data_IF_493351705487
#
_entry.id   IF_493351705487
#
_cell.length_a   1.000
_cell.length_b   1.000
_cell.length_c   1.000
_cell.angle_alpha   90.00
_cell.angle_beta   90.00
_cell.angle_gamma   90.00
#
_symmetry.space_group_name_H-M   'P 1'
#
loop_
_entity.id
_entity.type
_entity.pdbx_description
1 polymer ?
#
# COMPACT_ATOMS: atom_id res chain seq x y z
N UNK A 1 77.31 15.77 22.50
CA UNK A 1 76.74 15.67 21.08
C UNK A 1 75.85 14.02 21.14
N UNK A 2 74.64 14.29 21.86
CA UNK A 2 74.01 13.24 22.37
C UNK A 2 73.15 12.89 21.26
N UNK A 3 73.52 10.92 20.73
CA UNK A 3 72.99 10.37 20.00
C UNK A 3 71.17 9.85 21.07
N UNK A 4 70.48 10.10 20.35
CA UNK A 4 69.14 9.93 21.04
C UNK A 4 68.83 8.40 20.19
N UNK A 5 68.69 7.10 20.61
CA UNK A 5 68.26 5.99 20.26
C UNK A 5 66.62 6.14 20.27
N UNK A 6 65.57 6.35 19.42
CA UNK A 6 64.18 5.87 19.63
C UNK A 6 63.97 4.44 19.31
N UNK A 7 63.55 3.88 20.45
CA UNK A 7 62.87 2.57 20.23
C UNK A 7 61.67 2.28 19.75
N UNK A 8 61.50 1.83 18.72
CA UNK A 8 59.95 1.52 18.18
C UNK A 8 59.68 0.20 18.65
N UNK A 9 58.76 0.63 20.13
CA UNK A 9 58.14 -0.23 20.61
C UNK A 9 57.17 -1.16 19.26
N UNK A 10 57.02 -2.02 18.55
CA UNK A 10 56.06 -2.77 17.60
C UNK A 10 55.06 -3.57 18.59
N UNK A 11 53.89 -2.87 18.99
CA UNK A 11 53.09 -3.52 19.95
C UNK A 11 51.90 -4.30 18.31
N UNK A 12 53.00 -5.68 18.62
CA UNK A 12 51.92 -6.80 17.49
C UNK A 12 50.42 -7.29 18.37
N UNK A 13 49.04 -6.37 17.65
CA UNK A 13 48.19 -6.77 18.43
C UNK A 13 47.77 -7.85 17.69
N UNK A 14 47.39 -9.37 18.38
CA UNK A 14 47.10 -10.54 17.81
C UNK A 14 45.41 -10.15 17.84
N UNK A 15 44.56 -10.13 17.10
CA UNK A 15 43.37 -10.45 16.30
C UNK A 15 43.36 -11.94 16.63
N UNK A 16 42.24 -12.13 17.70
CA UNK A 16 42.03 -13.52 17.95
C UNK A 16 40.68 -13.57 16.91
N UNK A 17 40.52 -14.04 15.68
CA UNK A 17 39.30 -14.47 14.97
C UNK A 17 38.79 -15.84 15.75
N UNK A 18 37.38 -14.99 16.54
CA UNK A 18 36.65 -16.08 17.46
C UNK A 18 35.97 -16.17 16.20
N UNK A 19 36.27 -17.56 15.14
CA UNK A 19 35.18 -17.93 14.22
C UNK A 19 34.27 -19.10 15.31
N UNK A 20 32.91 -18.21 15.19
CA UNK A 20 32.22 -18.85 15.33
C UNK A 20 31.75 -20.32 14.63
N UNK A 21 32.29 -21.75 15.36
CA UNK A 21 31.77 -22.84 14.54
C UNK A 21 30.56 -23.17 14.85
N UNK A 22 29.74 -23.70 13.65
CA UNK A 22 28.15 -23.71 14.15
C UNK A 22 28.17 -25.09 14.77
N UNK A 23 27.87 -24.41 15.97
CA UNK A 23 27.30 -26.11 16.69
C UNK A 23 26.47 -27.36 15.95
N UNK A 24 27.21 -29.06 15.69
CA UNK A 24 26.80 -29.51 14.73
C UNK A 24 25.73 -30.20 15.97
N UNK A 25 24.92 -29.49 16.60
CA UNK A 25 23.88 -30.32 17.32
C UNK A 25 23.45 -31.37 16.47
N UNK A 26 23.72 -32.54 16.60
CA UNK A 26 23.55 -33.44 16.24
C UNK A 26 22.12 -34.00 17.26
N UNK A 27 21.17 -33.96 17.29
CA UNK A 27 19.81 -34.30 17.87
C UNK A 27 20.24 -36.27 17.73
N UNK A 28 20.81 -36.91 18.60
CA UNK A 28 20.97 -38.31 19.29
C UNK A 28 19.22 -38.49 19.13
N UNK A 29 18.41 -39.19 19.00
CA UNK A 29 17.06 -39.62 18.62
C UNK A 29 17.79 -41.28 19.74
N UNK A 30 17.18 -40.96 21.08
CA UNK A 30 17.32 -41.88 22.13
C UNK A 30 16.01 -42.71 22.07
N UNK A 31 15.24 -42.45 21.85
CA UNK A 31 14.06 -43.52 21.32
C UNK A 31 13.28 -43.74 20.00
N UNK A 32 13.31 -45.11 19.71
CA UNK A 32 12.83 -45.57 18.66
C UNK A 32 11.35 -46.40 19.48
N UNK A 33 10.13 -45.65 19.18
CA UNK A 33 8.79 -46.28 19.13
C UNK A 33 8.80 -47.65 18.03
N UNK A 34 8.21 -48.61 18.56
CA UNK A 34 8.14 -49.56 17.35
C UNK A 34 6.50 -49.08 16.96
N UNK A 35 5.98 -48.46 15.92
CA UNK A 35 4.72 -48.32 15.35
C UNK A 35 4.13 -49.37 15.15
N UNK A 36 3.02 -49.71 15.95
CA UNK A 36 2.41 -50.63 15.70
C UNK A 36 1.80 -50.53 14.58
N UNK A 37 0.66 -52.00 14.32
CA UNK A 37 0.65 -52.16 12.33
C UNK A 37 -0.17 -50.31 12.14
N UNK A 38 0.61 -49.93 11.15
CA UNK A 38 -0.16 -48.58 10.40
C UNK A 38 -1.16 -48.81 9.51
N UNK A 39 -2.19 -48.62 10.09
CA UNK A 39 -3.55 -48.79 9.01
C UNK A 39 -3.28 -47.47 8.28
N UNK A 40 -2.81 -47.10 7.09
CA UNK A 40 -2.91 -45.92 6.37
C UNK A 40 -4.72 -45.64 6.24
N UNK A 41 -5.20 -44.29 7.08
CA UNK A 41 -6.23 -44.05 7.01
C UNK A 41 -6.36 -43.76 5.64
N UNK A 42 -8.02 -43.62 4.97
CA UNK A 42 -8.27 -43.49 3.52
C UNK A 42 -7.82 -42.06 3.53
N UNK A 43 -7.18 -41.65 2.33
CA UNK A 43 -7.01 -40.53 1.47
C UNK A 43 -8.19 -39.65 1.64
N UNK A 44 -8.46 -38.92 2.57
CA UNK A 44 -9.54 -37.68 1.90
C UNK A 44 -9.06 -36.85 1.40
N UNK A 45 -9.67 -36.62 -0.28
CA UNK A 45 -9.66 -35.80 -1.08
C UNK A 45 -9.96 -34.64 -0.38
N UNK A 46 -9.68 -34.58 0.54
CA UNK A 46 -9.32 -32.64 1.15
C UNK A 46 -8.55 -31.83 1.25
N UNK A 47 -8.75 -30.91 0.72
CA UNK A 47 -7.74 -29.90 0.69
C UNK A 47 -7.14 -29.70 2.14
N UNK A 48 -6.15 -29.25 2.38
CA UNK A 48 -4.75 -29.19 3.40
C UNK A 48 -6.15 -28.13 4.27
N UNK A 49 -6.43 -27.15 3.64
CA UNK A 49 -7.54 -26.22 4.47
C UNK A 49 -8.55 -26.95 5.43
N UNK A 50 -9.40 -27.82 3.99
CA UNK A 50 -10.77 -28.55 5.12
C UNK A 50 -10.00 -29.35 6.13
N UNK A 51 -8.94 -30.12 5.90
CA UNK A 51 -8.17 -30.98 6.60
C UNK A 51 -8.18 -30.18 8.27
N UNK A 52 -7.71 -28.91 8.43
CA UNK A 52 -7.43 -28.08 9.55
C UNK A 52 -8.71 -27.30 9.92
N UNK A 53 -9.76 -26.84 9.39
CA UNK A 53 -10.96 -26.26 10.42
C UNK A 53 -10.85 -25.09 9.47
N UNK A 54 -10.18 -24.93 8.61
CA UNK A 54 -9.83 -22.92 8.32
C UNK A 54 -11.40 -22.60 7.12
N UNK A 55 -12.27 -22.30 7.92
CA UNK A 55 -13.84 -22.03 7.05
C UNK A 55 -12.91 -20.89 5.99
N UNK A 56 -13.30 -21.12 4.74
CA UNK A 56 -13.09 -20.09 3.74
C UNK A 56 -13.93 -18.97 4.24
N UNK A 57 -13.19 -18.11 5.01
CA UNK A 57 -13.90 -16.51 4.87
C UNK A 57 -13.58 -16.38 3.38
N UNK A 58 -14.89 -16.17 2.32
CA UNK A 58 -15.16 -15.52 1.20
C UNK A 58 -14.46 -14.10 1.24
N UNK A 59 -13.37 -14.38 1.02
CA UNK A 59 -11.97 -13.12 0.47
C UNK A 59 -12.86 -13.22 -0.95
N UNK A 60 -13.92 -12.60 -1.27
CA UNK A 60 -13.60 -12.35 -2.56
C UNK A 60 -12.59 -12.10 -3.20
N UNK A 61 -12.72 -12.92 -4.26
CA UNK A 61 -11.61 -13.61 -5.07
C UNK A 61 -11.55 -12.49 -5.76
N UNK A 62 -10.41 -10.97 -5.71
CA UNK A 62 -10.33 -10.07 -6.28
C UNK A 62 -10.30 -10.86 -8.02
N UNK A 63 -10.59 -10.48 -8.77
CA UNK A 63 -10.44 -11.58 -10.20
C UNK A 63 -9.36 -11.12 -10.84
N UNK A 64 -8.41 -12.05 -11.13
CA UNK A 64 -7.13 -11.09 -11.56
C UNK A 64 -7.53 -10.37 -12.48
N UNK A 65 -8.82 -10.61 -13.52
CA UNK A 65 -8.83 -9.56 -14.90
C UNK A 65 -9.89 -8.55 -14.26
N UNK A 66 -10.07 -8.07 -13.02
CA UNK A 66 -10.19 -6.68 -12.92
C UNK A 66 -9.20 -5.65 -11.88
N UNK A 67 -9.77 -4.54 -12.32
CA UNK A 67 -8.60 -2.57 -12.00
C UNK A 67 -9.18 -2.26 -11.22
N UNK A 68 -8.63 -1.22 -10.53
CA UNK A 68 -9.15 -0.60 -9.25
C UNK A 68 -8.40 0.67 -9.35
N UNK A 69 -8.63 1.92 -9.58
CA UNK A 69 -8.35 3.48 -10.16
C UNK A 69 -8.59 4.06 -8.67
N UNK A 70 -8.20 4.80 -7.94
CA UNK A 70 -7.92 5.77 -7.27
C UNK A 70 -6.88 7.05 -7.21
N UNK A 71 -7.90 7.97 -7.13
CA UNK A 71 -7.49 9.85 -7.20
C UNK A 71 -7.87 10.11 -5.50
N UNK A 72 -6.62 11.23 -5.07
CA UNK A 72 -6.82 11.26 -3.88
C UNK A 72 -5.86 12.28 -3.94
N UNK A 73 -6.60 13.47 -3.33
CA UNK A 73 -6.06 14.85 -2.75
C UNK A 73 -6.12 14.82 -1.59
N UNK A 74 -5.02 15.21 -0.79
CA UNK A 74 -4.47 15.81 1.03
C UNK A 74 -3.63 16.86 1.09
N UNK A 75 -3.56 17.82 1.75
CA UNK A 75 -3.40 18.58 2.24
C UNK A 75 -3.63 19.00 3.57
N UNK A 76 -3.06 20.24 4.00
CA UNK A 76 -3.49 21.08 4.85
C UNK A 76 -5.47 21.60 4.77
N UNK A 77 -6.10 21.74 5.48
CA UNK A 77 -7.83 21.61 4.91
C UNK A 77 -7.84 23.12 4.17
N UNK A 78 -7.21 24.01 4.37
CA UNK A 78 -7.57 25.33 4.01
C UNK A 78 -7.00 25.66 2.27
N UNK A 79 -5.60 24.69 2.41
CA UNK A 79 -4.95 24.63 0.99
C UNK A 79 -5.85 23.55 0.23
N UNK A 80 -6.21 22.32 0.45
CA UNK A 80 -7.52 21.64 -0.10
C UNK A 80 -9.07 22.09 -0.76
N UNK A 81 -9.52 22.77 0.35
CA UNK A 81 -10.63 23.52 0.66
C UNK A 81 -10.09 24.71 -1.21
N UNK A 82 -9.18 25.39 -1.09
CA UNK A 82 -8.80 26.41 -2.21
C UNK A 82 -8.80 25.36 -3.34
N UNK A 83 -8.36 24.15 -3.55
CA UNK A 83 -7.61 23.52 -5.07
C UNK A 83 -9.31 22.47 -5.43
N UNK A 84 -10.13 22.55 -4.39
CA UNK A 84 -11.25 21.78 -4.68
C UNK A 84 -11.72 21.89 -6.26
N UNK A 85 -11.57 23.01 -7.00
CA UNK A 85 -12.29 23.07 -8.02
C UNK A 85 -11.27 22.33 -9.42
N UNK A 86 -10.00 22.91 -8.89
CA UNK A 86 -8.97 21.81 -9.72
C UNK A 86 -9.09 20.77 -9.59
N UNK A 87 -9.05 19.69 -8.74
CA UNK A 87 -8.98 18.54 -8.42
C UNK A 87 -10.61 17.65 -9.35
N UNK A 88 -12.02 18.97 -8.96
CA UNK A 88 -12.88 18.12 -9.32
C UNK A 88 -12.43 18.46 -11.25
N UNK A 89 -11.83 19.13 -11.95
CA UNK A 89 -11.54 19.65 -13.06
C UNK A 89 -10.85 18.55 -13.39
N UNK A 90 -9.84 18.34 -12.90
CA UNK A 90 -8.80 17.09 -13.01
C UNK A 90 -9.44 15.79 -12.75
N UNK A 91 -10.10 15.42 -12.45
CA UNK A 91 -10.61 13.64 -11.93
C UNK A 91 -11.72 13.87 -13.48
N UNK A 92 -12.62 15.04 -13.92
CA UNK A 92 -13.47 14.78 -14.96
C UNK A 92 -12.19 15.19 -16.63
N UNK A 93 -11.20 15.49 -16.29
CA UNK A 93 -9.77 15.55 -17.49
C UNK A 93 -9.78 13.94 -17.56
N UNK A 94 -9.54 13.21 -16.58
CA UNK A 94 -9.11 11.64 -16.86
C UNK A 94 -9.56 10.69 -17.78
N UNK A 95 -8.70 10.37 -18.43
CA UNK A 95 -9.70 9.57 -19.88
C UNK A 95 -8.33 8.60 -20.30
N UNK A 96 -8.87 7.72 -20.79
CA UNK A 96 -7.64 6.41 -21.27
C UNK A 96 -7.26 6.91 -22.56
N UNK A 97 -6.23 6.93 -22.91
CA UNK A 97 -5.03 7.50 -24.13
C UNK A 97 -4.43 5.97 -24.48
N UNK A 98 -3.75 6.64 -25.77
CA UNK A 98 -2.71 5.86 -26.74
C UNK A 98 -1.38 5.42 -25.19
N UNK A 99 -1.10 6.46 -24.77
CA UNK A 99 0.19 6.44 -24.28
C UNK A 99 0.68 5.10 -23.41
N UNK A 100 1.51 5.19 -22.64
CA UNK A 100 2.01 4.29 -21.45
C UNK A 100 2.95 5.09 -20.42
N UNK A 101 1.89 5.05 -19.38
CA UNK A 101 0.48 4.31 -18.95
C UNK A 101 -0.47 5.11 -19.91
N UNK A 102 -1.48 3.79 -20.27
CA UNK A 102 -2.42 4.60 -21.23
C UNK A 102 -3.69 5.54 -20.58
N UNK A 103 -3.03 6.55 -20.00
CA UNK A 103 -3.94 7.72 -19.05
C UNK A 103 -3.64 9.56 -20.15
N UNK A 104 -4.56 9.53 -20.42
CA UNK A 104 -4.61 11.36 -20.52
C UNK A 104 -4.82 11.96 -19.21
N UNK A 105 -4.69 13.31 -18.80
CA UNK A 105 -5.02 14.69 -17.93
C UNK A 105 -4.68 15.84 -18.85
N UNK A 106 -5.73 17.38 -17.70
CA UNK A 106 -5.02 18.30 -17.60
C UNK A 106 -4.60 18.42 -16.53
N UNK A 107 -3.41 18.68 -16.43
CA UNK A 107 -3.09 19.24 -14.82
C UNK A 107 -3.30 20.28 -14.55
N UNK A 108 -4.25 21.04 -13.38
CA UNK A 108 -4.43 22.77 -13.22
C UNK A 108 -2.76 22.62 -13.13
N UNK A 109 -2.70 24.24 -13.19
CA UNK A 109 -1.69 25.14 -13.37
C UNK A 109 -1.26 25.38 -12.39
N UNK A 110 -1.81 25.35 -10.98
CA UNK A 110 -1.50 25.20 -9.80
C UNK A 110 -0.42 24.36 -8.88
N UNK A 111 -1.06 23.46 -10.14
CA UNK A 111 0.02 22.21 -9.61
C UNK A 111 1.32 21.51 -10.13
N UNK A 112 1.90 21.54 -9.37
CA UNK A 112 3.78 20.94 -10.27
C UNK A 112 3.73 19.42 -10.20
N UNK A 113 3.78 19.40 -10.97
CA UNK A 113 3.99 17.32 -11.52
C UNK A 113 5.39 16.87 -10.72
N UNK A 114 5.14 16.13 -10.08
CA UNK A 114 6.08 14.75 -9.65
C UNK A 114 6.48 13.48 -9.93
N UNK A 115 7.70 13.59 -9.61
CA UNK A 115 8.37 11.63 -10.36
C UNK A 115 7.25 10.98 -9.69
N UNK A 116 6.90 10.15 -10.90
CA UNK A 116 5.91 8.96 -11.03
C UNK A 116 6.53 7.93 -10.10
N UNK A 117 6.07 6.83 -9.31
CA UNK A 117 6.36 6.03 -8.26
C UNK A 117 5.97 4.90 -9.13
N UNK A 118 6.47 3.33 -8.93
CA UNK A 118 5.92 2.22 -9.17
C UNK A 118 4.14 2.30 -9.15
N UNK A 119 3.60 2.55 -8.66
CA UNK A 119 1.86 2.87 -8.01
C UNK A 119 1.30 3.63 -8.57
N UNK A 120 1.91 4.95 -8.54
CA UNK A 120 1.37 6.01 -9.01
C UNK A 120 1.73 6.47 -10.45
N UNK A 121 0.76 7.13 -11.10
CA UNK A 121 0.40 6.72 -12.50
C UNK A 121 0.63 8.31 -12.53
N UNK A 122 0.01 9.03 -12.09
CA UNK A 122 -0.15 10.91 -11.70
C UNK A 122 0.76 10.92 -10.48
N UNK A 123 1.37 12.50 -10.07
CA UNK A 123 1.57 12.30 -8.85
C UNK A 123 2.29 13.42 -8.95
N UNK A 124 1.07 14.69 -8.00
CA UNK A 124 1.45 16.45 -7.91
C UNK A 124 1.31 16.73 -6.78
N UNK A 125 2.09 17.68 -6.48
CA UNK A 125 2.40 18.63 -5.70
C UNK A 125 1.67 19.84 -5.68
N UNK A 126 1.22 20.35 -4.78
CA UNK A 126 0.29 21.78 -4.60
C UNK A 126 0.46 22.71 -3.38
N UNK A 127 -0.26 23.90 -3.12
CA UNK A 127 -0.16 25.06 -2.20
C UNK A 127 1.44 25.58 -2.15
N UNK A 128 1.38 26.81 -1.28
CA UNK A 128 2.72 27.65 -1.45
C UNK A 128 3.96 27.36 -0.97
N UNK A 129 4.04 25.82 -0.47
CA UNK A 129 5.00 25.19 0.41
C UNK A 129 5.02 23.91 -0.10
N UNK A 130 4.29 23.47 -1.00
CA UNK A 130 4.24 21.88 -1.58
C UNK A 130 3.80 21.14 -0.21
N UNK A 131 2.66 21.53 0.75
CA UNK A 131 2.17 20.99 1.66
C UNK A 131 1.18 19.95 1.04
N UNK A 132 0.28 20.35 -0.01
CA UNK A 132 -0.61 19.60 -0.87
C UNK A 132 -0.53 18.18 -1.79
N UNK A 133 -0.91 16.67 -1.49
CA UNK A 133 -0.44 15.72 -2.76
C UNK A 133 -1.74 15.77 -3.35
N UNK A 134 -1.86 15.42 -4.47
CA UNK A 134 -2.73 14.52 -5.45
C UNK A 134 -2.00 13.54 -6.16
N UNK A 135 -2.65 12.57 -6.41
CA UNK A 135 -2.56 11.49 -6.73
C UNK A 135 -3.09 10.30 -7.64
N UNK A 136 -3.10 10.06 -8.78
CA UNK A 136 -3.80 8.75 -8.93
C UNK A 136 -3.11 7.65 -9.63
N UNK A 137 -4.00 6.56 -8.87
CA UNK A 137 -3.08 4.88 -8.65
C UNK A 137 -4.49 4.12 -9.37
N UNK A 138 -3.16 2.84 -10.02
CA UNK A 138 -4.27 2.03 -11.13
C UNK A 138 -3.49 0.79 -10.52
N UNK A 139 -4.64 -0.06 -9.52
CA UNK A 139 -3.89 -0.85 -9.09
C UNK A 139 -4.38 -2.37 -9.51
N UNK A 140 -4.17 -3.41 -9.89
CA UNK A 140 -4.55 -4.54 -10.16
C UNK A 140 -5.68 -5.22 -9.26
N UNK A 141 -7.12 -5.74 -10.01
CA UNK A 141 -7.63 -6.29 -9.20
C UNK A 141 -8.69 -5.14 -8.11
N UNK A 142 -9.37 -5.57 -7.00
CA UNK A 142 -9.81 -5.05 -6.35
C UNK A 142 -9.29 -4.16 -5.17
N UNK A 143 -7.83 -3.93 -5.68
CA UNK A 143 -7.27 -3.23 -4.33
C UNK A 143 -6.81 -3.58 -3.02
N UNK A 144 -7.50 -4.51 -2.55
CA UNK A 144 -8.17 -4.73 -1.33
C UNK A 144 -9.96 -4.49 -1.29
N UNK A 145 -10.33 -4.77 -1.91
CA UNK A 145 -11.99 -4.13 -2.28
C UNK A 145 -12.23 -2.49 -1.55
N UNK A 146 -13.25 -1.99 -1.48
CA UNK A 146 -14.00 -1.32 -1.52
C UNK A 146 -13.82 -0.72 -0.17
N UNK A 147 -14.65 -1.12 0.90
CA UNK A 147 -14.62 -1.21 2.08
C UNK A 147 -12.92 -1.15 3.08
N UNK A 148 -12.00 -2.03 2.58
CA UNK A 148 -11.06 -2.35 3.28
C UNK A 148 -9.64 -0.46 2.60
N UNK A 149 -10.48 0.17 1.48
CA UNK A 149 -9.77 1.32 0.90
C UNK A 149 -10.35 2.57 1.56
N UNK A 150 -11.81 2.64 1.48
CA UNK A 150 -12.10 3.60 2.62
C UNK A 150 -11.76 3.79 3.82
N UNK A 151 -11.45 3.05 4.38
CA UNK A 151 -11.03 2.55 6.14
C UNK A 151 -10.05 2.49 5.94
N UNK A 152 -9.17 2.37 5.05
CA UNK A 152 -7.57 2.70 5.06
C UNK A 152 -7.26 4.17 4.99
N UNK A 153 -8.12 5.05 3.83
CA UNK A 153 -7.73 6.82 4.24
C UNK A 153 -8.74 6.94 5.46
N UNK A 154 -9.45 6.81 5.61
CA UNK A 154 -9.74 6.99 7.00
C UNK A 154 -9.02 7.10 8.66
N UNK A 155 -8.58 5.55 8.49
CA UNK A 155 -7.58 5.79 9.29
C UNK A 155 -6.45 6.40 8.81
N UNK A 156 -6.15 6.74 7.82
CA UNK A 156 -4.74 8.41 7.85
C UNK A 156 -5.46 9.37 8.01
N UNK A 157 -6.61 9.59 8.25
CA UNK A 157 -7.44 10.91 8.85
C UNK A 157 -7.53 10.60 10.36
N UNK A 158 -6.84 9.48 10.95
CA UNK A 158 -7.36 9.38 12.82
C UNK A 158 -9.02 8.92 12.66
N UNK A 159 -9.42 8.02 12.11
CA UNK A 159 -11.39 8.22 11.68
C UNK A 159 -11.32 7.24 11.75
N UNK A 160 -12.69 7.14 12.76
CA UNK A 160 -13.29 5.67 13.00
C UNK A 160 -13.77 4.41 11.32
N UNK A 161 -13.44 3.08 11.81
CA UNK A 161 -13.82 2.71 10.67
C UNK A 161 -15.17 2.74 10.14
N UNK A 162 -15.87 2.97 8.40
CA UNK A 162 -17.07 2.74 8.53
C UNK A 162 -17.61 0.54 8.46
N UNK A 163 -18.89 0.75 8.61
CA UNK A 163 -19.34 -0.41 8.23
C UNK A 163 -19.52 -0.46 6.29
N UNK A 164 -19.86 -1.81 5.93
CA UNK A 164 -20.18 -1.88 4.52
C UNK A 164 -21.43 -0.94 4.01
N UNK A 165 -22.46 -0.81 5.20
CA UNK A 165 -23.75 -0.16 4.44
C UNK A 165 -23.54 1.50 4.38
N UNK A 166 -22.72 1.86 5.60
CA UNK A 166 -22.49 3.05 5.48
C UNK A 166 -21.38 3.27 4.04
N UNK A 167 -20.16 2.45 3.91
CA UNK A 167 -19.94 2.81 2.82
C UNK A 167 -20.38 2.88 1.62
N UNK A 168 -21.26 1.42 1.14
CA UNK A 168 -22.01 1.55 0.84
C UNK A 168 -23.13 2.77 0.05
N UNK A 169 -23.34 3.24 1.03
CA UNK A 169 -24.06 4.81 1.11
C UNK A 169 -23.45 6.23 0.41
N UNK A 170 -22.58 6.10 0.53
CA UNK A 170 -21.16 6.90 -0.10
C UNK A 170 -21.83 7.53 -1.29
N UNK A 171 -21.73 8.90 -1.30
CA UNK A 171 -22.25 9.46 -2.58
C UNK A 171 -21.22 8.95 -4.10
N UNK A 172 -21.78 8.82 -5.08
CA UNK A 172 -21.09 8.33 -6.80
C UNK A 172 -20.81 9.61 -7.08
N UNK A 173 -19.55 9.84 -7.93
CA UNK A 173 -19.23 10.33 -8.77
C UNK A 173 -19.08 9.74 -9.95
N UNK A 174 -19.18 10.28 -11.04
CA UNK A 174 -18.47 9.77 -12.40
C UNK A 174 -16.96 10.36 -12.67
N UNK A 175 -16.45 8.76 -12.97
CA UNK A 175 -14.60 9.21 -12.90
C UNK A 175 -14.72 7.77 -13.92
N UNK A 176 -13.45 8.17 -14.87
CA UNK A 176 -12.94 7.52 -15.92
C UNK A 176 -14.35 7.10 -16.89
N UNK A 177 -14.81 5.61 -16.51
CA UNK A 177 -15.92 5.47 -17.66
C UNK A 177 -16.92 5.02 -16.59
N UNK A 178 -16.96 4.93 -15.41
CA UNK A 178 -18.05 4.21 -14.24
C UNK A 178 -17.90 5.53 -12.81
N UNK A 179 -19.28 4.72 -12.05
CA UNK A 179 -19.25 5.89 -10.93
C UNK A 179 -18.42 5.07 -9.85
N UNK A 180 -17.59 6.16 -9.68
CA UNK A 180 -16.97 5.70 -8.06
C UNK A 180 -17.46 6.13 -6.97
N UNK A 181 -16.83 5.75 -5.92
CA UNK A 181 -17.21 6.28 -4.72
C UNK A 181 -16.37 7.58 -4.33
N UNK A 182 -17.04 8.45 -4.01
CA UNK A 182 -16.15 9.97 -3.44
C UNK A 182 -16.27 9.72 -2.18
N UNK A 183 -15.02 10.36 -1.54
CA UNK A 183 -14.74 10.06 -0.12
C UNK A 183 -14.63 11.37 0.14
N UNK A 184 -14.91 12.43 0.87
CA UNK A 184 -14.07 13.87 1.63
C UNK A 184 -13.98 13.68 3.17
N UNK A 185 -12.68 13.68 3.89
CA UNK A 185 -12.56 13.49 5.40
C UNK A 185 -11.86 14.41 5.70
N UNK A 186 -11.94 15.21 7.29
CA UNK A 186 -11.25 15.75 7.76
C UNK A 186 -10.63 15.55 8.86
N UNK A 187 -9.51 15.87 9.44
CA UNK A 187 -9.10 15.72 11.02
C UNK A 187 -7.26 15.45 10.39
N UNK A 188 -6.93 14.48 11.48
CA UNK A 188 -5.66 14.74 11.55
C UNK A 188 -4.82 13.49 11.08
N UNK A 189 -4.19 14.17 9.57
CA UNK A 189 -3.48 13.09 8.90
C UNK A 189 -2.22 12.54 9.87
N UNK A 190 -2.25 10.96 9.42
CA UNK A 190 -0.63 10.52 9.35
C UNK A 190 -0.77 9.33 8.51
N UNK A 191 0.28 9.86 7.75
CA UNK A 191 1.19 8.77 6.62
C UNK A 191 1.53 7.40 6.85
N UNK A 192 1.14 6.38 6.20
CA UNK A 192 1.69 5.39 6.20
C UNK A 192 2.93 5.19 6.55
N UNK A 193 3.07 4.66 7.85
CA UNK A 193 4.65 4.34 8.45
C UNK A 193 5.02 5.38 8.81
N UNK A 194 4.61 6.45 9.08
CA UNK A 194 5.04 7.44 9.87
C UNK A 194 4.71 7.72 11.17
N UNK A 195 5.36 8.46 12.05
CA UNK A 195 5.05 8.81 13.45
C UNK A 195 4.10 9.79 13.71
N UNK A 196 4.61 10.88 12.73
CA UNK A 196 4.04 12.41 12.80
C UNK A 196 2.84 12.71 11.96
N UNK A 197 2.09 13.34 13.35
CA UNK A 197 0.51 13.52 13.25
C UNK A 197 0.43 15.21 12.66
N UNK A 198 0.22 15.35 11.58
CA UNK A 198 -0.70 16.59 10.95
C UNK A 198 -2.32 17.23 11.10
N UNK A 199 -2.09 18.22 11.67
CA UNK A 199 -3.16 18.69 12.30
C UNK A 199 -4.01 19.27 11.19
N UNK A 200 -5.13 19.58 11.42
CA UNK A 200 -6.35 19.88 10.36
C UNK A 200 -6.03 19.95 9.19
N UNK A 201 -5.92 18.46 8.21
CA UNK A 201 -5.94 18.16 7.40
C UNK A 201 -7.43 17.64 6.82
N UNK A 202 -7.37 17.76 5.17
CA UNK A 202 -8.32 17.37 4.52
C UNK A 202 -8.32 16.32 2.95
N UNK A 203 -9.16 15.31 3.49
CA UNK A 203 -8.69 14.05 2.41
C UNK A 203 -9.84 14.29 1.23
N UNK A 204 -9.72 14.19 -0.09
CA UNK A 204 -10.81 14.24 -1.39
C UNK A 204 -10.10 13.06 -1.57
N UNK A 205 -11.15 12.33 -2.59
CA UNK A 205 -10.82 11.45 -3.31
C UNK A 205 -11.85 10.32 -4.37
N UNK A 206 -11.78 10.08 -4.95
CA UNK A 206 -13.03 9.22 -5.57
C UNK A 206 -12.03 7.67 -5.51
N UNK A 207 -12.63 6.24 -5.63
CA UNK A 207 -12.58 4.87 -5.61
C UNK A 207 -12.96 3.99 -6.57
N UNK A 208 -12.84 4.47 -7.84
CA UNK A 208 -13.81 3.22 -8.94
C UNK A 208 -13.03 1.96 -8.55
N UNK A 209 -13.74 0.69 -8.28
CA UNK A 209 -12.90 -0.70 -8.41
C UNK A 209 -13.70 -1.83 -8.49
N UNK A 210 -12.56 -2.83 -8.60
CA UNK A 210 -13.31 -3.93 -9.44
C UNK A 210 -13.76 -3.86 -11.09
N UNK A 211 -13.43 -3.08 -11.46
CA UNK A 211 -14.21 -3.02 -13.22
C UNK A 211 -13.02 -4.34 -13.73
N UNK A 212 -14.41 -4.68 -14.51
CA UNK A 212 -13.45 -5.94 -15.21
C UNK A 212 -12.88 -5.70 -16.49
N UNK A 213 -11.71 -6.16 -16.64
CA UNK A 213 -10.27 -5.57 -17.51
C UNK A 213 -10.82 -6.37 -19.15
N UNK A 214 -11.99 -5.92 -19.39
CA UNK A 214 -12.25 -6.76 -20.77
C UNK A 214 -11.46 -5.67 -21.89
N UNK A 215 -10.39 -5.61 -22.08
CA UNK A 215 -9.70 -5.28 -23.15
C UNK A 215 -9.83 -5.53 -24.36
N UNK A 216 -10.84 -5.90 -25.15
CA UNK A 216 -10.87 -6.42 -26.37
C UNK A 216 -10.15 -5.53 -27.25
N UNK A 217 -9.28 -5.47 -28.06
CA UNK A 217 -8.23 -5.33 -28.83
C UNK A 217 -8.98 -4.57 -29.92
#
# INVERSE_FOLDING_TARGET
>A
MILIIRQFILILSAFTLVACQPGDERVEITQTRELGDFKPKPKLNLSFRDRVGIEEKKTETSSMNSVSFFVKLTGPKATVDAEMDNFDSFCKSLKIGEGNPPFEWVKPETWNEEEQSTMRVANFSFGENLEGECYFTVLPGGGGGLVANVNRWRKQMNLADLSKEEVDSLANREFLFGQGKYIELEGDFKSVGSTEVRKNYKLAGIILSELPMNFEK
#
